data_IF_540387075386
#
_entry.id   IF_540387075386
#
_cell.length_a   1.000
_cell.length_b   1.000
_cell.length_c   1.000
_cell.angle_alpha   90.00
_cell.angle_beta   90.00
_cell.angle_gamma   90.00
#
_symmetry.space_group_name_H-M   'P 1'
#
loop_
_entity.id
_entity.type
_entity.pdbx_description
1 polymer ?
#
# COMPACT_ATOMS: atom_id res chain seq x y z
N UNK A 1 1.53 -13.16 14.73
CA UNK A 1 1.82 -13.58 14.58
C UNK A 1 1.63 -14.73 13.11
N UNK A 2 2.20 -14.83 12.26
CA UNK A 2 1.41 -15.77 11.20
C UNK A 2 2.95 -16.41 10.50
N UNK A 3 2.83 -18.20 10.58
CA UNK A 3 3.62 -18.74 9.78
C UNK A 3 5.05 -18.66 10.49
N UNK A 4 5.12 -18.18 12.17
CA UNK A 4 6.53 -17.90 12.68
C UNK A 4 7.29 -16.75 12.55
N UNK A 5 6.47 -15.36 11.70
CA UNK A 5 6.83 -14.42 11.44
C UNK A 5 6.06 -13.59 11.80
N UNK A 6 6.63 -12.50 12.33
CA UNK A 6 6.01 -11.17 13.08
C UNK A 6 5.08 -10.65 11.89
N UNK A 7 3.85 -10.25 12.73
CA UNK A 7 2.96 -9.36 11.89
C UNK A 7 2.70 -8.10 11.71
N UNK A 8 2.88 -6.93 10.77
CA UNK A 8 2.75 -5.44 10.95
C UNK A 8 1.56 -5.13 10.30
N UNK A 9 0.78 -4.26 10.75
CA UNK A 9 -0.35 -3.49 10.38
C UNK A 9 0.61 -2.35 9.53
N UNK A 10 -0.05 -1.79 8.04
CA UNK A 10 0.16 -0.98 7.72
C UNK A 10 -0.97 0.22 7.40
N UNK A 11 -0.74 1.11 7.11
CA UNK A 11 -1.92 1.78 7.39
C UNK A 11 -1.25 3.50 6.28
N UNK A 12 -2.39 3.62 5.44
CA UNK A 12 -1.90 4.32 4.05
C UNK A 12 -3.31 5.45 4.14
N UNK A 13 -2.93 6.88 4.29
CA UNK A 13 -3.53 7.47 4.03
C UNK A 13 -3.45 8.81 3.24
N UNK A 14 -4.68 9.21 2.56
CA UNK A 14 -4.31 10.48 1.55
C UNK A 14 -4.29 11.83 2.38
N UNK A 15 -3.36 12.41 3.16
CA UNK A 15 -3.79 13.42 3.98
C UNK A 15 -3.68 14.90 2.67
N UNK A 16 -3.98 14.37 0.76
CA UNK A 16 -4.85 15.75 0.58
C UNK A 16 -6.09 15.81 0.50
N UNK A 17 -6.91 16.99 0.51
CA UNK A 17 -8.17 17.59 0.13
C UNK A 17 -8.64 16.65 -0.80
N UNK A 18 -7.73 16.62 -2.09
CA UNK A 18 -8.46 16.16 -3.08
C UNK A 18 -8.24 14.71 -2.93
N UNK A 19 -8.57 13.85 -3.93
CA UNK A 19 -8.69 12.74 -4.30
C UNK A 19 -7.83 12.02 -5.26
N UNK A 20 -6.90 11.14 -4.90
CA UNK A 20 -5.34 10.69 -5.64
C UNK A 20 -5.60 9.53 -6.64
N UNK A 21 -5.37 9.40 -7.71
CA UNK A 21 -5.75 7.71 -8.42
C UNK A 21 -4.44 7.79 -9.27
N UNK A 22 -4.00 6.81 -9.39
CA UNK A 22 -3.04 5.97 -9.74
C UNK A 22 -1.83 6.00 -9.52
N UNK A 23 -2.19 6.02 -7.35
CA UNK A 23 -1.14 5.92 -6.43
C UNK A 23 -0.28 4.58 -6.71
N UNK A 24 1.25 5.17 -6.69
CA UNK A 24 2.24 4.01 -7.10
C UNK A 24 2.92 4.23 -5.93
N UNK A 25 3.57 2.95 -5.31
CA UNK A 25 4.36 3.30 -4.09
C UNK A 25 5.63 1.95 -4.43
N UNK A 26 6.43 2.48 -3.75
CA UNK A 26 7.98 1.79 -3.82
C UNK A 26 7.56 0.44 -2.97
N UNK A 27 8.01 -0.19 -2.98
CA UNK A 27 7.45 -2.10 -2.76
C UNK A 27 8.70 -2.91 -3.42
N UNK A 28 9.80 -2.69 -3.40
CA UNK A 28 11.12 -3.29 -3.88
C UNK A 28 11.50 -4.37 -2.71
N UNK A 29 11.34 -5.53 -2.76
CA UNK A 29 12.01 -6.64 -1.75
C UNK A 29 10.87 -6.47 -1.01
N UNK A 30 9.61 -6.45 -1.17
CA UNK A 30 8.41 -6.83 -0.47
C UNK A 30 7.90 -8.44 -0.27
N UNK A 31 8.54 -9.15 0.70
CA UNK A 31 7.59 -10.36 0.79
C UNK A 31 6.76 -10.56 2.23
N UNK A 32 6.32 -11.37 2.20
CA UNK A 32 5.19 -12.01 3.19
C UNK A 32 4.45 -13.38 2.86
N UNK A 33 4.64 -13.93 3.98
CA UNK A 33 3.70 -15.05 4.86
C UNK A 33 2.55 -15.34 4.42
N UNK A 34 1.80 -14.03 4.68
CA UNK A 34 -0.06 -13.29 4.61
C UNK A 34 0.45 -12.30 3.17
N UNK A 35 -0.56 -13.18 2.44
CA UNK A 35 -1.00 -12.39 1.18
C UNK A 35 -1.48 -11.02 1.40
N UNK A 36 -1.04 -10.02 0.77
CA UNK A 36 -2.03 -8.90 0.88
C UNK A 36 -2.94 -8.89 -0.40
N UNK A 37 -4.33 -8.11 0.39
CA UNK A 37 -5.57 -8.66 -0.66
C UNK A 37 -5.13 -7.58 -2.11
N UNK A 38 -5.50 -8.45 -3.27
CA UNK A 38 -4.71 -7.67 -4.83
C UNK A 38 -6.22 -6.59 -4.92
N UNK A 39 -7.27 -6.37 -4.25
CA UNK A 39 -7.83 -5.53 -4.25
C UNK A 39 -6.82 -3.60 -3.36
N UNK A 40 -6.51 -4.12 -2.25
CA UNK A 40 -5.91 -3.31 -1.56
C UNK A 40 -4.36 -2.95 -2.53
N UNK A 41 -3.90 -3.93 -2.82
CA UNK A 41 -2.12 -3.67 -3.48
C UNK A 41 -2.04 -4.39 -4.26
N UNK A 42 -1.70 -4.36 -5.53
CA UNK A 42 -1.25 -5.09 -6.75
C UNK A 42 0.17 -4.68 -6.78
N UNK A 43 1.16 -5.86 -6.48
CA UNK A 43 2.36 -5.99 -6.76
C UNK A 43 3.12 -6.08 -8.45
N UNK A 44 3.94 -5.11 -8.95
CA UNK A 44 4.62 -5.20 -10.06
C UNK A 44 5.80 -4.95 -9.95
N UNK A 45 6.53 -6.07 -9.95
CA UNK A 45 8.44 -5.92 -9.66
C UNK A 45 8.83 -5.34 -8.37
N UNK A 46 9.27 -3.95 -8.56
CA UNK A 46 9.21 -3.17 -7.58
C UNK A 46 8.62 -1.45 -7.16
N UNK A 47 7.58 -2.00 -7.88
CA UNK A 47 6.39 -0.76 -8.11
C UNK A 47 5.06 -1.37 -7.33
N UNK A 48 4.26 -1.01 -6.61
CA UNK A 48 3.17 -1.69 -6.53
C UNK A 48 2.00 -0.22 -6.66
N UNK A 49 0.90 -0.74 -6.68
CA UNK A 49 -0.56 0.02 -7.41
C UNK A 49 -1.47 -0.38 -6.46
N UNK A 50 -1.89 1.17 -5.72
CA UNK A 50 -2.92 1.12 -4.82
C UNK A 50 -4.10 1.07 -5.27
N UNK A 51 -5.05 0.49 -4.64
CA UNK A 51 -6.60 0.17 -4.93
C UNK A 51 -6.70 -0.30 -6.71
N UNK A 52 -5.76 -1.27 -7.20
CA UNK A 52 -6.36 -0.92 -8.70
C UNK A 52 -6.09 0.42 -9.53
N UNK A 53 -5.42 1.65 -9.22
CA UNK A 53 -5.68 3.01 -9.61
C UNK A 53 -6.52 3.33 -9.27
N UNK A 54 -7.84 2.96 -8.63
CA UNK A 54 -9.05 3.91 -7.97
C UNK A 54 -8.79 5.07 -7.35
N UNK A 55 -10.18 5.83 -7.15
CA UNK A 55 -9.40 7.26 -6.47
C UNK A 55 -9.79 6.98 -4.83
N UNK A 56 -8.62 7.82 -4.35
CA UNK A 56 -8.29 7.50 -2.97
C UNK A 56 -8.22 8.88 -2.43
N UNK A 57 -9.20 8.52 -1.48
CA UNK A 57 -10.04 9.69 -0.63
C UNK A 57 -9.22 10.17 0.21
N UNK A 58 -8.97 11.27 0.95
CA UNK A 58 -8.82 11.79 2.34
C UNK A 58 -9.79 11.06 3.42
N UNK A 59 -10.94 11.07 3.31
CA UNK A 59 -12.14 9.79 4.66
C UNK A 59 -12.00 8.34 4.43
N UNK A 60 -11.31 7.64 3.70
CA UNK A 60 -11.17 6.55 3.32
C UNK A 60 -9.56 5.65 3.70
N UNK A 61 -8.74 6.31 5.32
CA UNK A 61 -7.05 5.49 4.55
C UNK A 61 -7.78 4.18 4.67
N UNK A 62 -7.03 2.87 4.35
CA UNK A 62 -6.79 1.49 3.63
C UNK A 62 -5.57 1.41 4.64
N UNK A 63 -6.09 0.02 5.27
CA UNK A 63 -4.97 -0.74 6.53
C UNK A 63 -5.01 -2.36 5.62
N UNK A 64 -3.83 -2.71 5.89
CA UNK A 64 -3.45 -4.15 5.60
C UNK A 64 -2.27 -4.45 6.61
N UNK A 65 -2.71 -6.32 6.77
CA UNK A 65 -1.50 -6.71 7.07
C UNK A 65 -0.66 -7.27 6.42
N UNK A 66 0.33 -7.34 6.89
CA UNK A 66 1.34 -8.60 6.17
C UNK A 66 2.50 -9.50 7.31
N UNK A 67 3.02 -10.62 7.44
CA UNK A 67 3.72 -11.12 8.19
C UNK A 67 5.30 -11.36 7.29
N UNK A 68 6.32 -10.81 7.86
CA UNK A 68 7.60 -11.25 7.06
C UNK A 68 8.65 -10.89 8.59
N UNK A 69 10.06 -11.62 8.52
CA UNK A 69 11.06 -11.70 9.79
C UNK A 69 11.36 -9.61 10.33
N UNK A 70 11.33 -9.29 8.76
CA UNK A 70 11.95 -7.27 9.33
C UNK A 70 10.98 -6.66 8.80
N UNK A 71 10.79 -5.42 9.85
CA UNK A 71 10.17 -4.39 8.97
C UNK A 71 11.12 -3.21 7.80
N UNK A 72 10.55 -4.32 6.56
CA UNK A 72 12.18 -4.15 6.06
C UNK A 72 11.58 -2.77 4.34
N UNK A 73 10.02 -2.65 4.97
CA UNK A 73 9.37 -2.65 3.31
C UNK A 73 8.70 -0.50 3.62
N UNK A 74 10.00 -0.16 3.44
CA UNK A 74 9.27 1.36 3.21
C UNK A 74 8.23 1.71 2.09
N UNK A 75 6.96 1.63 2.10
CA UNK A 75 5.62 2.35 0.89
C UNK A 75 5.96 3.77 0.67
N UNK A 76 6.81 4.04 0.27
CA UNK A 76 7.11 5.14 -0.06
C UNK A 76 6.46 6.07 -1.03
N UNK A 77 5.65 6.88 -1.64
CA UNK A 77 4.99 7.19 -2.83
C UNK A 77 5.80 8.06 -3.74
N UNK A 78 5.60 7.11 -4.95
CA UNK A 78 6.48 7.13 -6.14
C UNK A 78 5.82 8.14 -6.69
N UNK A 79 4.70 8.57 -7.27
CA UNK A 79 3.82 8.79 -8.19
C UNK A 79 2.30 8.72 -7.55
N UNK A 80 1.19 9.92 -8.04
CA UNK A 80 -0.10 9.61 -8.21
C UNK A 80 -0.64 11.08 -9.16
N UNK A 81 -1.95 11.11 -8.88
CA UNK A 81 -2.75 11.77 -10.14
C UNK A 81 -3.63 12.38 -9.20
N UNK A 82 -3.30 13.61 -9.06
CA UNK A 82 -4.04 14.88 -7.84
C UNK A 82 -5.46 15.27 -8.87
N UNK A 83 -6.57 14.81 -8.21
CA UNK A 83 -7.85 15.53 -8.59
C UNK A 83 -8.77 15.89 -7.81
N UNK A 84 -8.64 17.16 -8.01
CA UNK A 84 -9.56 18.37 -6.80
C UNK A 84 -10.86 18.65 -7.74
N UNK A 85 -11.68 18.85 -7.11
CA UNK A 85 -12.95 19.60 -7.85
C UNK A 85 -13.00 20.83 -8.21
#
# INVERSE_FOLDING_TARGET
MVQDKPEWKVTIKNDCDCSQKLVTLECTGFETVEPVDPSIMSFSGSVCLLINGQPFLNSDPISFNYAWDADVTSFNPISSVINCP
#
